data_IF_999314187038
#
_entry.id   IF_999314187038
#
_cell.length_a   1.000
_cell.length_b   1.000
_cell.length_c   1.000
_cell.angle_alpha   90.00
_cell.angle_beta   90.00
_cell.angle_gamma   90.00
#
_symmetry.space_group_name_H-M   'P 1'
#
loop_
_entity.id
_entity.type
_entity.pdbx_description
1 polymer ?
#
# COMPACT_ATOMS: atom_id res chain seq x y z
N UNK A 1 -1.97 -8.10 24.19
CA UNK A 1 -1.19 -9.74 23.79
C UNK A 1 -2.17 -10.45 23.68
N UNK A 2 -3.19 -10.33 24.55
CA UNK A 2 -3.98 -11.29 24.82
C UNK A 2 -4.33 -11.77 23.51
N UNK A 3 -5.08 -11.36 22.69
CA UNK A 3 -5.80 -11.80 21.44
C UNK A 3 -4.33 -12.14 20.16
N UNK A 4 -3.49 -11.77 20.75
CA UNK A 4 -2.45 -12.50 19.94
C UNK A 4 -2.25 -13.77 20.37
N UNK A 5 -2.08 -14.09 21.92
CA UNK A 5 -1.76 -15.27 22.22
C UNK A 5 -3.15 -16.14 21.83
N UNK A 6 -4.37 -15.25 22.09
CA UNK A 6 -5.31 -16.94 22.07
C UNK A 6 -5.86 -17.11 20.28
N UNK A 7 -5.10 -16.51 18.84
CA UNK A 7 -5.54 -16.40 17.54
C UNK A 7 -4.35 -17.82 17.72
N UNK A 8 -2.65 -17.40 18.40
CA UNK A 8 -1.76 -18.76 17.75
C UNK A 8 -1.56 -19.61 18.48
N UNK A 9 -2.96 -19.87 19.67
CA UNK A 9 -3.23 -20.90 20.71
C UNK A 9 -4.26 -21.77 20.29
N UNK A 10 -4.87 -21.15 19.60
CA UNK A 10 -6.78 -21.34 19.39
C UNK A 10 -6.73 -21.44 18.18
N UNK A 11 -6.61 -20.43 17.42
CA UNK A 11 -6.93 -20.13 16.01
C UNK A 11 -6.21 -20.37 15.13
N UNK A 12 -5.23 -21.10 14.99
CA UNK A 12 -4.32 -21.61 14.34
C UNK A 12 -4.90 -23.34 14.29
N UNK A 13 -5.18 -24.04 15.17
CA UNK A 13 -5.42 -24.94 15.42
C UNK A 13 -6.47 -25.48 14.70
N UNK A 14 -8.16 -24.77 14.60
CA UNK A 14 -9.24 -23.92 14.41
C UNK A 14 -9.21 -25.15 12.62
N UNK A 15 -9.71 -26.02 12.45
CA UNK A 15 -9.98 -26.48 11.19
C UNK A 15 -10.14 -25.82 9.84
N UNK A 16 -9.10 -25.45 8.77
CA UNK A 16 -9.15 -25.00 8.25
C UNK A 16 -8.20 -23.87 7.73
N UNK A 17 -7.62 -23.65 8.98
CA UNK A 17 -6.19 -22.43 8.87
C UNK A 17 -4.96 -22.77 8.20
N UNK A 18 -4.78 -24.53 8.64
CA UNK A 18 -3.34 -25.18 8.44
C UNK A 18 -2.17 -24.51 8.53
N UNK A 19 -2.10 -23.70 10.00
CA UNK A 19 -1.01 -22.83 10.48
C UNK A 19 -0.45 -23.16 11.38
N UNK A 20 1.03 -23.84 11.51
CA UNK A 20 1.93 -24.23 12.70
C UNK A 20 2.88 -23.38 13.44
N UNK A 21 2.25 -22.88 14.10
CA UNK A 21 3.33 -21.64 15.29
C UNK A 21 4.96 -22.02 15.28
N UNK A 22 4.95 -23.62 14.75
CA UNK A 22 6.58 -24.27 15.20
C UNK A 22 7.25 -24.30 14.55
N UNK A 23 6.58 -23.93 12.86
CA UNK A 23 6.92 -24.06 11.45
C UNK A 23 6.91 -23.10 10.78
N UNK A 24 7.41 -22.16 11.60
CA UNK A 24 7.18 -20.33 10.53
C UNK A 24 8.58 -19.70 10.65
N UNK A 25 8.61 -18.68 9.67
CA UNK A 25 9.53 -17.79 9.62
C UNK A 25 8.84 -16.31 9.81
N UNK A 26 9.26 -15.72 10.87
CA UNK A 26 8.46 -13.93 11.34
C UNK A 26 9.90 -13.29 10.43
N UNK A 27 9.13 -12.08 10.18
CA UNK A 27 9.61 -10.99 9.24
C UNK A 27 10.58 -11.27 8.14
N UNK A 28 10.20 -12.18 7.41
CA UNK A 28 10.81 -12.36 6.07
C UNK A 28 10.46 -11.26 5.50
N UNK A 29 11.70 -11.03 4.57
CA UNK A 29 11.80 -9.93 3.79
C UNK A 29 11.85 -10.55 2.09
N UNK A 30 10.97 -9.87 1.32
CA UNK A 30 10.89 -10.19 -0.30
C UNK A 30 11.64 -9.28 -1.14
N UNK A 31 12.30 -9.54 -2.01
CA UNK A 31 12.17 -8.48 -3.33
C UNK A 31 12.16 -8.98 -4.61
N UNK A 32 10.91 -8.14 -4.94
CA UNK A 32 10.43 -8.97 -6.50
C UNK A 32 10.53 -7.73 -7.90
N UNK A 33 11.68 -8.05 -8.31
CA UNK A 33 12.31 -6.98 -9.69
C UNK A 33 11.58 -7.08 -10.76
N UNK A 34 10.73 -8.14 -10.85
CA UNK A 34 9.42 -8.27 -11.72
C UNK A 34 8.46 -7.27 -11.54
N UNK A 35 7.66 -7.17 -10.54
CA UNK A 35 7.34 -6.08 -9.82
C UNK A 35 7.67 -4.85 -9.38
N UNK A 36 8.97 -4.69 -9.06
CA UNK A 36 9.59 -3.46 -8.77
C UNK A 36 9.03 -3.42 -7.37
N UNK A 37 8.94 -4.34 -6.67
CA UNK A 37 8.48 -4.32 -5.18
C UNK A 37 9.14 -5.03 -4.11
N UNK A 38 9.21 -4.71 -2.94
CA UNK A 38 9.67 -5.22 -2.07
C UNK A 38 9.39 -4.80 -0.94
N UNK A 39 9.02 -5.56 0.40
CA UNK A 39 8.22 -6.55 1.54
C UNK A 39 8.86 -6.99 2.31
N UNK A 40 8.22 -6.85 3.46
CA UNK A 40 8.42 -8.00 4.61
C UNK A 40 7.17 -8.45 4.90
N UNK A 41 6.99 -9.33 4.85
CA UNK A 41 5.87 -10.25 5.80
C UNK A 41 6.25 -9.94 7.45
N UNK A 42 5.22 -10.67 8.22
CA UNK A 42 4.95 -10.45 9.67
C UNK A 42 5.54 -12.21 10.03
N UNK A 43 4.38 -12.85 9.07
CA UNK A 43 4.96 -14.29 9.19
C UNK A 43 4.25 -15.21 8.09
N UNK A 44 5.09 -16.31 8.42
CA UNK A 44 4.90 -16.87 6.35
C UNK A 44 5.25 -18.51 7.30
N UNK A 45 4.52 -19.19 7.15
CA UNK A 45 4.63 -20.67 7.12
C UNK A 45 5.96 -21.14 6.24
N UNK A 46 6.90 -21.69 6.82
CA UNK A 46 8.11 -22.44 6.23
C UNK A 46 8.01 -23.00 4.72
N UNK A 47 7.06 -23.88 4.58
CA UNK A 47 6.16 -23.96 3.51
C UNK A 47 5.96 -23.23 2.44
N UNK A 48 5.96 -22.09 2.91
CA UNK A 48 5.25 -20.68 2.51
C UNK A 48 3.85 -21.04 1.66
N UNK A 49 3.41 -21.94 2.50
CA UNK A 49 1.34 -21.99 1.83
C UNK A 49 0.85 -21.11 2.12
N UNK A 50 1.13 -20.80 3.70
CA UNK A 50 0.25 -19.62 4.00
C UNK A 50 1.03 -18.39 4.85
N UNK A 51 0.81 -16.83 5.12
CA UNK A 51 1.20 -15.97 5.71
C UNK A 51 -0.06 -14.52 6.13
N UNK A 52 0.61 -14.80 7.70
CA UNK A 52 -0.24 -13.58 7.81
C UNK A 52 0.60 -12.57 8.23
N UNK A 53 -0.12 -10.78 7.83
CA UNK A 53 -0.02 -9.50 7.89
C UNK A 53 -0.60 -9.04 9.39
N UNK A 54 -0.29 -8.72 10.29
CA UNK A 54 -0.67 -8.18 11.26
C UNK A 54 -0.93 -6.92 11.30
N UNK A 55 -1.85 -6.58 12.00
CA UNK A 55 -2.42 -5.10 11.76
C UNK A 55 -2.24 -4.31 12.94
N UNK A 56 -1.68 -3.87 14.15
CA UNK A 56 -2.18 -3.41 15.17
C UNK A 56 -3.90 -2.25 15.08
N UNK A 57 -4.51 -2.49 16.29
CA UNK A 57 -5.65 -2.03 16.06
C UNK A 57 -6.96 -2.77 15.71
N UNK A 58 -7.88 -1.74 14.56
CA UNK A 58 -9.22 -2.64 14.13
C UNK A 58 -9.32 -2.66 12.89
N UNK A 59 -10.11 -3.64 12.17
CA UNK A 59 -10.56 -3.50 10.74
C UNK A 59 -11.79 -2.21 11.16
N UNK A 60 -12.61 -1.97 9.98
CA UNK A 60 -13.39 -1.14 9.77
C UNK A 60 -14.72 -2.01 10.21
N UNK A 61 -15.73 -1.39 10.94
CA UNK A 61 -16.84 -1.77 11.10
C UNK A 61 -18.19 -0.95 10.67
N UNK A 62 -18.72 -1.65 9.37
CA UNK A 62 -19.47 -1.22 9.15
C UNK A 62 -20.69 -2.05 9.68
N UNK A 63 -21.55 -0.26 10.33
CA UNK A 63 -22.58 -0.80 11.22
C UNK A 63 -24.09 -1.17 10.53
N UNK A 64 -24.55 -1.43 9.00
CA UNK A 64 -25.15 -1.90 8.56
C UNK A 64 -25.81 -3.41 8.76
N UNK A 65 -25.25 -4.20 9.23
CA UNK A 65 -24.71 -5.48 9.59
C UNK A 65 -23.48 -6.11 10.45
N UNK A 66 -23.59 -5.30 11.89
CA UNK A 66 -22.38 -6.03 12.30
C UNK A 66 -21.30 -6.52 12.19
N UNK A 67 -21.14 -6.24 10.80
CA UNK A 67 -19.88 -7.17 10.08
C UNK A 67 -18.49 -6.34 10.05
N UNK A 68 -17.45 -7.04 10.65
CA UNK A 68 -16.12 -6.12 10.56
C UNK A 68 -15.62 -7.15 9.47
N UNK A 69 -15.23 -6.10 8.71
CA UNK A 69 -14.54 -6.31 7.24
C UNK A 69 -12.78 -5.97 7.36
N UNK A 70 -11.96 -6.57 6.78
CA UNK A 70 -10.57 -5.67 6.91
C UNK A 70 -10.50 -4.44 6.07
N UNK A 71 -9.96 -3.52 6.21
CA UNK A 71 -9.52 -2.24 5.63
C UNK A 71 -8.97 -2.69 4.23
N UNK A 72 -9.76 -1.60 3.29
CA UNK A 72 -9.06 -2.43 1.73
C UNK A 72 -7.72 -2.09 1.70
N UNK A 73 -7.46 -0.83 1.79
CA UNK A 73 -5.13 -0.77 1.71
C UNK A 73 -4.58 -1.58 2.49
N UNK A 74 -5.35 -2.93 3.46
CA UNK A 74 -4.51 -4.13 4.12
C UNK A 74 -5.13 -5.32 3.01
N UNK A 75 -5.84 -5.07 2.68
CA UNK A 75 -6.36 -6.08 1.71
C UNK A 75 -5.50 -6.41 0.32
N UNK A 76 -5.48 -5.02 0.29
CA UNK A 76 -4.58 -4.71 -1.09
C UNK A 76 -3.03 -5.18 -0.84
N UNK A 77 -2.36 -5.12 0.53
CA UNK A 77 -0.95 -5.13 0.75
C UNK A 77 -0.83 -6.79 0.79
N UNK A 78 -1.87 -7.26 1.19
CA UNK A 78 -2.04 -8.77 1.08
C UNK A 78 -1.77 -9.08 -0.10
N UNK A 79 -2.79 -8.86 -1.02
CA UNK A 79 -3.06 -9.08 -2.47
C UNK A 79 -1.18 -9.30 -3.05
N UNK A 80 -0.41 -8.23 -2.84
CA UNK A 80 0.47 -7.78 -3.29
C UNK A 80 1.50 -8.86 -2.50
N UNK A 81 1.55 -9.10 -1.22
CA UNK A 81 2.55 -10.46 -1.19
C UNK A 81 2.23 -11.71 -1.95
N UNK A 82 0.83 -11.86 -1.92
CA UNK A 82 0.40 -13.26 -2.89
C UNK A 82 1.03 -12.88 -4.20
N UNK A 83 1.23 -11.66 -5.01
CA UNK A 83 1.95 -11.64 -6.53
C UNK A 83 3.39 -11.88 -6.12
N UNK A 84 3.84 -10.89 -5.16
CA UNK A 84 5.21 -10.89 -5.18
C UNK A 84 5.87 -12.49 -4.66
N UNK A 85 5.19 -13.65 -3.70
CA UNK A 85 5.31 -14.81 -3.92
C UNK A 85 5.33 -15.52 -4.98
N UNK A 86 4.32 -14.93 -6.15
CA UNK A 86 3.83 -16.07 -6.87
C UNK A 86 4.80 -15.54 -8.20
N UNK A 87 5.37 -14.10 -8.49
CA UNK A 87 6.93 -13.78 -9.25
C UNK A 87 8.03 -13.75 -9.08
N UNK A 88 8.40 -14.11 -7.66
CA UNK A 88 9.64 -14.39 -7.35
C UNK A 88 10.02 -15.31 -6.58
N UNK A 89 9.03 -16.47 -5.91
CA UNK A 89 9.58 -17.76 -5.95
C UNK A 89 8.56 -18.90 -6.93
N UNK A 90 7.62 -18.40 -7.56
CA UNK A 90 7.16 -19.45 -8.01
C UNK A 90 5.91 -20.11 -7.67
N UNK A 91 5.13 -19.39 -6.61
CA UNK A 91 3.87 -19.80 -5.92
C UNK A 91 2.90 -19.55 -6.26
N UNK A 92 1.85 -20.32 -6.94
CA UNK A 92 0.38 -20.13 -7.37
C UNK A 92 0.13 -19.45 -6.47
N UNK A 93 -0.07 -18.29 -6.63
CA UNK A 93 -1.24 -17.92 -5.88
C UNK A 93 -2.39 -18.14 -5.36
N UNK A 94 -3.25 -18.86 -6.19
CA UNK A 94 -4.07 -19.80 -5.48
C UNK A 94 -3.71 -20.62 -4.35
N UNK A 95 -2.55 -21.08 -4.34
CA UNK A 95 -2.64 -22.47 -3.29
C UNK A 95 -1.83 -21.39 -1.95
N UNK A 96 -1.82 -20.12 -1.76
CA UNK A 96 -1.18 -19.37 -0.92
C UNK A 96 -1.87 -18.86 -0.73
N UNK A 97 -2.53 -19.54 0.96
CA UNK A 97 -3.32 -18.62 2.08
C UNK A 97 -2.76 -17.18 2.54
N UNK A 98 -3.84 -16.86 2.43
CA UNK A 98 -3.48 -15.17 3.09
C UNK A 98 -4.48 -14.87 4.30
N UNK A 99 -3.79 -13.77 5.24
CA UNK A 99 -4.51 -13.67 6.06
C UNK A 99 -4.28 -12.18 7.12
N UNK A 100 -5.09 -11.55 7.15
CA UNK A 100 -4.78 -10.63 8.24
C UNK A 100 -5.42 -10.76 9.61
N UNK A 101 -4.17 -10.53 10.51
CA UNK A 101 -4.71 -10.45 11.60
C UNK A 101 -4.43 -9.21 12.51
N UNK A 102 -5.67 -8.72 12.83
CA UNK A 102 -5.89 -7.37 13.71
C UNK A 102 -5.41 -7.66 15.34
N UNK A 103 -4.82 -6.62 15.77
CA UNK A 103 -4.16 -7.21 16.95
C UNK A 103 -5.85 -7.02 18.27
N UNK A 104 -7.21 -6.13 17.81
CA UNK A 104 -8.11 -6.29 18.55
C UNK A 104 -8.99 -7.32 18.39
N UNK A 105 -8.60 -8.25 17.53
CA UNK A 105 -9.75 -9.38 17.79
C UNK A 105 -8.72 -10.86 17.61
N UNK A 106 -9.03 -11.76 18.15
CA UNK A 106 -8.86 -13.02 18.02
C UNK A 106 -9.04 -13.86 16.65
N UNK A 107 -8.70 -13.20 16.01
CA UNK A 107 -9.78 -13.89 14.43
C UNK A 107 -8.71 -13.92 13.05
N UNK A 108 -8.50 -14.43 12.53
CA UNK A 108 -8.06 -14.04 10.86
C UNK A 108 -8.80 -14.22 9.96
N UNK A 109 -8.61 -13.11 8.98
CA UNK A 109 -9.35 -12.53 7.95
C UNK A 109 -8.78 -13.19 6.73
N UNK A 110 -9.33 -14.37 6.18
CA UNK A 110 -8.97 -14.37 5.06
C UNK A 110 -8.57 -12.95 3.69
N UNK A 111 -7.65 -13.62 3.04
CA UNK A 111 -7.74 -12.41 1.36
C UNK A 111 -8.08 -13.59 0.51
N UNK A 112 -9.12 -13.25 -0.44
CA UNK A 112 -9.25 -13.66 -1.68
C UNK A 112 -8.58 -13.05 -2.73
N UNK A 113 -7.65 -13.99 -3.19
CA UNK A 113 -7.06 -13.72 -4.45
C UNK A 113 -7.61 -13.13 -5.43
N UNK A 114 -7.32 -11.49 -5.99
CA UNK A 114 -7.77 -11.02 -7.01
C UNK A 114 -6.56 -9.99 -8.09
N UNK A 115 -6.61 -10.65 -9.30
CA UNK A 115 -5.71 -10.12 -10.20
C UNK A 115 -5.65 -8.96 -10.38
N UNK A 116 -7.22 -9.00 -11.12
CA UNK A 116 -7.74 -7.58 -11.43
C UNK A 116 -7.61 -6.40 -10.30
N UNK A 117 -7.20 -6.48 -9.17
CA UNK A 117 -7.33 -5.42 -8.13
C UNK A 117 -5.84 -5.47 -8.22
N UNK A 118 -4.94 -6.64 -8.14
CA UNK A 118 -3.17 -6.43 -8.12
C UNK A 118 -2.63 -5.35 -9.58
N UNK A 119 -3.58 -5.72 -10.54
CA UNK A 119 -3.24 -4.92 -12.30
C UNK A 119 -3.37 -3.44 -11.53
N UNK A 120 -4.96 -2.83 -10.90
CA UNK A 120 -5.25 -1.65 -10.48
C UNK A 120 -4.11 -1.34 -10.06
N UNK A 121 -3.67 -2.02 -8.89
CA UNK A 121 -2.84 -1.84 -7.91
C UNK A 121 -1.30 -1.36 -9.05
N UNK A 122 -1.09 -1.75 -9.64
CA UNK A 122 0.23 -2.06 -10.56
C UNK A 122 0.24 -0.52 -11.03
N UNK A 123 -1.21 -0.32 -11.50
CA UNK A 123 -1.32 1.04 -12.48
C UNK A 123 -1.09 2.28 -11.52
N UNK A 124 -1.57 2.16 -9.90
CA UNK A 124 -1.24 3.46 -9.44
C UNK A 124 -0.06 3.50 -9.57
N UNK A 125 1.00 2.13 -8.75
CA UNK A 125 2.19 2.46 -8.45
C UNK A 125 3.01 2.70 -9.73
N UNK A 126 2.85 2.34 -11.02
CA UNK A 126 3.35 2.56 -11.92
C UNK A 126 3.18 4.22 -12.42
N UNK A 127 1.98 4.87 -11.88
CA UNK A 127 1.92 6.31 -12.11
C UNK A 127 2.53 6.98 -11.03
N UNK A 128 2.74 6.43 -9.70
CA UNK A 128 3.58 7.51 -8.90
C UNK A 128 4.89 7.25 -9.27
N UNK A 129 5.59 6.32 -9.66
CA UNK A 129 6.92 6.01 -10.11
C UNK A 129 7.13 7.09 -11.21
N UNK A 130 5.96 6.87 -12.16
CA UNK A 130 6.52 8.00 -13.66
C UNK A 130 6.68 9.20 -13.22
N UNK A 131 5.49 9.49 -12.14
CA UNK A 131 5.84 11.14 -11.51
C UNK A 131 7.19 11.34 -10.95
N UNK A 132 7.51 10.33 -9.79
CA UNK A 132 8.54 10.57 -9.22
C UNK A 132 9.75 10.94 -9.99
N UNK A 133 9.85 10.25 -11.22
CA UNK A 133 10.69 9.87 -12.31
C UNK A 133 10.75 10.80 -13.30
N UNK A 134 10.08 11.40 -13.61
CA UNK A 134 9.73 12.50 -14.68
C UNK A 134 10.22 14.05 -13.53
N UNK A 135 10.05 14.34 -12.62
CA UNK A 135 10.61 15.45 -11.49
C UNK A 135 12.14 15.52 -11.07
N UNK A 136 12.99 13.80 -11.22
CA UNK A 136 13.59 13.74 -11.14
C UNK A 136 15.06 13.72 -12.52
N UNK A 137 14.13 13.28 -13.52
CA UNK A 137 14.64 13.33 -14.81
C UNK A 137 14.66 15.36 -15.50
N UNK A 138 13.69 16.12 -15.01
CA UNK A 138 13.55 17.07 -15.29
C UNK A 138 14.06 17.90 -14.13
N UNK A 139 14.39 17.50 -13.27
CA UNK A 139 14.62 18.75 -12.07
C UNK A 139 14.58 19.93 -11.95
N UNK A 140 13.37 20.31 -12.49
CA UNK A 140 12.71 21.83 -12.69
C UNK A 140 11.63 22.02 -12.06
N UNK A 141 12.14 23.01 -10.72
CA UNK A 141 10.77 23.81 -10.05
C UNK A 141 9.53 24.16 -10.59
N UNK A 142 9.61 24.69 -12.01
CA UNK A 142 8.52 24.58 -13.14
C UNK A 142 7.84 23.77 -13.34
N UNK A 143 8.56 22.59 -13.81
CA UNK A 143 7.77 21.18 -14.16
C UNK A 143 7.27 21.25 -12.44
N UNK A 144 7.73 21.06 -11.90
CA UNK A 144 7.27 20.64 -10.43
C UNK A 144 6.04 21.09 -10.15
N UNK A 145 6.13 22.84 -10.21
CA UNK A 145 4.47 23.66 -10.32
C UNK A 145 3.59 23.67 -11.01
N UNK A 146 3.70 23.11 -12.25
CA UNK A 146 3.42 22.44 -13.49
C UNK A 146 2.10 21.04 -12.52
N UNK A 147 3.02 20.20 -12.33
CA UNK A 147 2.29 19.23 -11.87
C UNK A 147 1.68 19.21 -10.90
N UNK A 148 2.11 20.00 -9.75
CA UNK A 148 1.18 20.52 -8.50
C UNK A 148 0.05 21.47 -9.04
N UNK A 149 -0.07 22.40 -9.46
CA UNK A 149 -1.20 22.62 -10.12
C UNK A 149 -2.47 22.26 -10.38
N UNK A 150 -2.43 21.01 -11.37
CA UNK A 150 -3.01 20.19 -11.81
C UNK A 150 -3.97 19.37 -10.56
N UNK A 151 -3.12 19.23 -9.60
CA UNK A 151 -4.04 18.61 -8.45
C UNK A 151 -5.13 19.45 -8.15
N UNK A 152 -6.46 19.02 -8.34
CA UNK A 152 -7.82 19.29 -8.22
C UNK A 152 -8.60 18.07 -8.22
N UNK A 153 -10.04 18.02 -7.66
CA UNK A 153 -10.78 17.60 -7.00
C UNK A 153 -11.38 16.54 -8.62
N UNK A 154 -11.65 17.71 -9.83
CA UNK A 154 -12.42 17.18 -10.96
C UNK A 154 -11.19 16.52 -11.73
N UNK A 155 -9.67 17.19 -11.67
CA UNK A 155 -8.94 16.09 -12.34
C UNK A 155 -8.49 14.90 -12.05
N UNK A 156 -8.43 14.62 -10.42
CA UNK A 156 -8.51 13.72 -9.89
C UNK A 156 -9.45 12.26 -9.83
N UNK A 157 -10.94 13.04 -9.79
CA UNK A 157 -11.94 12.21 -10.20
C UNK A 157 -11.86 11.80 -11.62
N UNK A 158 -10.94 10.64 -12.05
CA UNK A 158 -11.21 10.02 -13.36
C UNK A 158 -12.15 9.68 -13.55
N UNK A 159 -12.37 8.60 -12.31
CA UNK A 159 -13.65 7.84 -12.41
C UNK A 159 -15.06 8.31 -12.61
N UNK A 160 -15.38 9.36 -11.71
CA UNK A 160 -16.57 9.96 -12.05
C UNK A 160 -17.30 9.29 -10.72
N UNK A 161 -16.27 9.32 -9.79
CA UNK A 161 -16.84 8.95 -8.33
C UNK A 161 -17.91 10.14 -7.67
N UNK A 162 -18.74 9.96 -7.39
CA UNK A 162 -19.87 10.23 -6.59
C UNK A 162 -20.55 9.57 -5.49
N UNK A 163 -19.76 8.91 -4.53
CA UNK A 163 -19.90 8.57 -3.35
C UNK A 163 -19.62 9.03 -2.32
N UNK A 164 -20.58 8.84 -0.74
CA UNK A 164 -19.95 9.38 0.51
C UNK A 164 -18.24 9.38 0.43
N UNK A 165 -17.65 8.26 0.40
CA UNK A 165 -16.13 8.23 0.24
C UNK A 165 -15.22 9.45 -0.30
N UNK A 166 -15.92 9.79 -1.93
CA UNK A 166 -15.80 10.60 -2.44
C UNK A 166 -16.27 12.31 -1.79
N UNK A 167 -17.42 12.26 -1.38
CA UNK A 167 -17.67 13.64 -1.06
C UNK A 167 -17.44 14.56 0.33
N UNK A 168 -17.45 13.58 1.04
CA UNK A 168 -17.03 13.57 2.98
C UNK A 168 -15.51 13.59 2.83
N UNK A 169 -14.69 12.72 2.35
CA UNK A 169 -13.35 12.35 2.59
C UNK A 169 -12.24 13.12 1.46
N UNK A 170 -12.50 12.16 0.51
CA UNK A 170 -11.53 12.77 -0.87
C UNK A 170 -11.54 14.05 -1.40
N UNK A 171 -13.06 14.27 -2.37
CA UNK A 171 -12.83 15.82 -2.51
C UNK A 171 -12.25 16.91 -1.49
N UNK A 172 -12.99 17.29 0.06
CA UNK A 172 -12.33 18.27 0.46
C UNK A 172 -11.09 18.17 0.65
N UNK A 173 -10.49 16.74 1.17
CA UNK A 173 -8.88 16.24 1.66
C UNK A 173 -7.96 17.25 0.35
N UNK A 174 -8.33 16.85 -0.54
CA UNK A 174 -7.99 17.21 -2.41
C UNK A 174 -7.81 18.75 -2.43
N UNK A 175 -9.02 19.22 -2.13
CA UNK A 175 -9.70 20.92 -2.41
C UNK A 175 -8.38 21.45 -1.57
N UNK A 176 -8.81 21.00 0.21
CA UNK A 176 -8.00 21.66 0.78
C UNK A 176 -6.06 21.79 0.62
N UNK A 177 -5.84 21.03 0.03
CA UNK A 177 -4.35 20.75 -0.52
C UNK A 177 -4.00 21.74 -1.77
N UNK A 178 -5.05 21.95 -2.72
CA UNK A 178 -4.85 22.52 -4.01
C UNK A 178 -5.60 24.10 -3.39
N UNK A 179 -6.22 24.36 -2.63
CA UNK A 179 -6.30 26.03 -1.90
C UNK A 179 -4.90 26.31 -1.12
N UNK A 180 -4.18 25.69 -0.42
CA UNK A 180 -3.37 26.37 0.06
C UNK A 180 -2.08 26.14 -0.76
N UNK A 181 -2.09 25.41 -1.93
CA UNK A 181 -0.80 25.77 -2.81
C UNK A 181 -1.21 27.00 -3.67
N UNK A 182 -2.69 27.43 -3.88
CA UNK A 182 -2.83 28.42 -4.84
C UNK A 182 -2.86 29.45 -3.81
N UNK A 183 -3.07 29.59 -2.79
CA UNK A 183 -2.91 30.88 -1.94
C UNK A 183 -1.21 31.53 -1.52
N UNK A 184 -0.61 30.71 -1.72
CA UNK A 184 1.06 30.87 -1.16
C UNK A 184 1.79 31.95 -2.28
N UNK A 185 1.77 33.07 -1.90
CA UNK A 185 2.52 34.29 -2.89
C UNK A 185 3.87 33.48 -3.12
N UNK A 186 4.37 34.53 -4.61
CA UNK A 186 5.22 34.34 -5.57
C UNK A 186 6.50 33.56 -4.76
N UNK A 187 6.95 34.58 -3.66
CA UNK A 187 7.83 33.70 -2.91
C UNK A 187 7.48 32.26 -1.94
N UNK A 188 6.75 32.21 -1.12
CA UNK A 188 6.43 30.92 -0.80
C UNK A 188 5.85 29.59 -1.80
N UNK A 189 5.85 30.04 -3.19
CA UNK A 189 5.74 29.29 -4.26
C UNK A 189 6.86 28.96 -4.63
N UNK A 190 7.61 29.56 -4.94
CA UNK A 190 9.28 29.61 -5.26
C UNK A 190 9.86 28.48 -4.19
N UNK A 191 9.57 28.78 -3.36
CA UNK A 191 10.06 28.48 -1.97
C UNK A 191 9.72 27.01 -2.11
N UNK A 192 8.50 26.66 -1.68
CA UNK A 192 7.87 25.20 -1.76
C UNK A 192 8.62 24.69 -3.33
N UNK A 193 8.14 24.96 -4.15
CA UNK A 193 8.65 23.91 -5.49
C UNK A 193 9.91 24.03 -5.30
N UNK A 194 11.03 24.52 -5.21
CA UNK A 194 12.13 24.17 -5.13
C UNK A 194 12.51 23.21 -3.99
N UNK A 195 11.98 23.72 -2.63
CA UNK A 195 11.84 22.59 -1.87
C UNK A 195 11.31 21.20 -2.22
N UNK A 196 10.21 20.75 -2.41
CA UNK A 196 10.01 19.89 -3.06
C UNK A 196 10.04 18.84 -4.29
N UNK A 197 10.90 19.82 -5.40
CA UNK A 197 11.90 18.99 -6.20
C UNK A 197 13.28 18.70 -5.44
N UNK A 198 13.82 19.02 -4.68
CA UNK A 198 14.84 18.78 -3.81
C UNK A 198 14.58 17.39 -3.30
N UNK A 199 13.50 17.48 -2.59
CA UNK A 199 13.12 16.75 -1.60
C UNK A 199 12.49 15.33 -2.40
N UNK A 200 12.25 15.29 -3.62
CA UNK A 200 11.75 14.16 -4.13
C UNK A 200 12.89 13.48 -4.81
N UNK A 201 14.02 14.52 -5.55
CA UNK A 201 14.97 14.00 -5.77
C UNK A 201 16.17 13.33 -4.96
N UNK A 202 16.37 13.95 -3.55
CA UNK A 202 16.86 13.36 -2.72
C UNK A 202 15.81 11.61 -2.27
N UNK A 203 14.72 11.36 -2.36
CA UNK A 203 14.21 10.40 -2.06
C UNK A 203 14.38 9.73 -3.23
N UNK A 204 13.88 9.85 -4.49
CA UNK A 204 14.75 8.82 -5.63
C UNK A 204 15.92 8.31 -5.64
N UNK A 205 17.07 9.28 -5.16
CA UNK A 205 18.33 8.72 -5.21
C UNK A 205 18.86 7.85 -3.95
N UNK A 206 17.62 8.11 -2.83
CA UNK A 206 17.81 7.33 -1.81
C UNK A 206 17.47 5.66 -1.88
N UNK A 207 16.57 5.66 -2.88
CA UNK A 207 15.77 4.07 -3.15
C UNK A 207 17.01 3.68 -4.64
N UNK A 208 17.45 4.30 -5.48
CA UNK A 208 17.66 4.16 -6.83
C UNK A 208 19.72 3.89 -6.18
N UNK A 209 20.11 4.73 -5.23
CA UNK A 209 21.52 4.75 -5.43
C UNK A 209 21.84 6.05 -6.27
N UNK A 210 23.14 6.17 -5.99
CA UNK A 210 24.15 6.89 -6.74
C UNK A 210 24.40 5.62 -7.87
N UNK A 211 23.70 5.58 -8.73
CA UNK A 211 24.16 4.81 -9.92
C UNK A 211 25.20 6.12 -10.38
N UNK A 212 26.27 5.77 -10.46
CA UNK A 212 26.83 6.91 -11.94
C UNK A 212 27.58 5.83 -12.72
N UNK A 213 26.48 5.87 -14.02
CA UNK A 213 26.74 5.09 -15.09
C UNK A 213 27.90 5.56 -15.46
N UNK A 214 29.22 5.14 -15.32
CA UNK A 214 30.51 5.42 -16.40
C UNK A 214 30.48 4.71 -17.97
#
# INVERSE_FOLDING_TARGET
FDNIHRTVTETFRASGYELDRTDAVLEPSYICEALGLQGRLDYMQRDMTSFIEMKSGKADEYSIRGKVEPKENNKVQMLLYQAVLEYSMGMDHRRVKAYLLYTRYPLLYPARPSWAMVRRVMDVRNRIVANEYGIQLRNSPQYTAERLKDIHPDTLNERGLDNTLWKRFLCPSIDAVAQRIRSLSSLEQSYFYTLYNFITKELYTSKSGDVDYE
#
